data_IF_113548050246
#
_entry.id   IF_113548050246
#
_cell.length_a   1.000
_cell.length_b   1.000
_cell.length_c   1.000
_cell.angle_alpha   90.00
_cell.angle_beta   90.00
_cell.angle_gamma   90.00
#
_symmetry.space_group_name_H-M   'P 1'
#
loop_
_entity.id
_entity.type
_entity.pdbx_description
1 polymer ?
#
# COMPACT_ATOMS: atom_id res chain seq x y z
N UNK A 1 24.38 -29.17 -4.46
CA UNK A 1 23.64 -28.94 -2.75
C UNK A 1 23.92 -30.78 -2.11
N UNK A 2 24.45 -30.24 -0.89
CA UNK A 2 25.14 -32.21 -0.17
C UNK A 2 23.17 -32.75 0.30
N UNK A 3 22.88 -33.68 -0.42
CA UNK A 3 21.99 -34.25 -0.15
C UNK A 3 21.93 -35.23 1.05
N UNK A 4 20.65 -34.98 1.58
CA UNK A 4 20.89 -35.45 3.15
C UNK A 4 20.26 -36.85 3.16
N UNK A 5 21.54 -37.44 3.62
CA UNK A 5 20.83 -39.18 3.61
C UNK A 5 19.85 -39.39 4.65
N UNK A 6 18.74 -39.74 4.57
CA UNK A 6 17.66 -40.32 5.48
C UNK A 6 17.44 -41.92 6.01
N UNK A 7 17.05 -41.90 6.55
CA UNK A 7 17.08 -43.26 7.23
C UNK A 7 16.31 -43.89 5.91
N UNK A 8 15.50 -43.62 5.60
CA UNK A 8 14.80 -44.56 4.53
C UNK A 8 15.48 -45.04 3.22
N UNK A 9 16.32 -43.61 2.53
CA UNK A 9 17.73 -44.43 2.02
C UNK A 9 18.76 -45.15 2.45
N UNK A 10 18.91 -45.40 3.24
CA UNK A 10 19.69 -46.55 4.33
C UNK A 10 18.89 -47.52 4.13
N UNK A 11 17.48 -48.02 4.58
CA UNK A 11 17.31 -48.83 4.85
C UNK A 11 16.83 -49.30 3.12
N UNK A 12 16.84 -48.58 2.18
CA UNK A 12 16.61 -49.03 0.88
C UNK A 12 17.91 -49.11 0.71
N UNK A 13 19.16 -48.60 0.76
CA UNK A 13 20.55 -49.44 0.23
C UNK A 13 20.62 -50.80 0.71
N UNK A 14 20.68 -51.37 2.20
CA UNK A 14 20.68 -52.51 2.81
C UNK A 14 20.16 -53.57 2.12
N UNK A 15 18.57 -53.19 1.68
CA UNK A 15 17.84 -54.33 0.98
C UNK A 15 18.55 -54.33 -0.44
N UNK A 16 19.00 -53.29 -1.49
CA UNK A 16 19.74 -53.60 -2.47
C UNK A 16 20.85 -54.36 -2.34
N UNK A 17 21.43 -53.90 -1.30
CA UNK A 17 22.59 -54.72 -1.21
C UNK A 17 22.76 -56.04 -0.56
N UNK A 18 21.69 -56.27 -0.13
CA UNK A 18 21.45 -57.34 0.34
C UNK A 18 20.65 -58.07 -1.10
N UNK A 19 20.20 -57.47 -2.27
CA UNK A 19 19.54 -58.44 -3.28
C UNK A 19 20.41 -58.94 -4.01
N UNK A 20 21.70 -57.54 -4.19
CA UNK A 20 23.08 -57.98 -5.00
C UNK A 20 23.40 -59.22 -4.72
N UNK A 21 23.44 -59.64 -3.20
CA UNK A 21 24.53 -60.65 -2.34
C UNK A 21 23.63 -61.89 -2.95
N UNK A 22 22.36 -61.85 -2.67
CA UNK A 22 21.36 -63.02 -2.96
C UNK A 22 20.39 -62.65 -4.67
N UNK A 23 19.48 -62.19 -3.82
CA UNK A 23 18.52 -62.37 -5.40
C UNK A 23 16.89 -61.30 -4.52
N UNK A 24 16.62 -60.96 -5.41
CA UNK A 24 15.17 -59.78 -5.39
C UNK A 24 14.40 -60.32 -4.78
N UNK A 25 14.09 -61.57 -4.55
CA UNK A 25 13.05 -62.67 -4.02
C UNK A 25 13.15 -62.84 -2.68
N UNK A 26 14.33 -63.24 -2.06
CA UNK A 26 15.09 -63.49 -0.59
C UNK A 26 14.63 -62.04 0.22
N UNK A 27 15.59 -61.13 -0.88
CA UNK A 27 15.76 -59.71 -0.23
C UNK A 27 14.15 -59.32 0.11
N UNK A 28 12.91 -59.34 -1.10
CA UNK A 28 11.75 -59.02 -0.82
C UNK A 28 11.31 -59.70 0.49
N UNK A 29 11.38 -60.85 1.08
CA UNK A 29 11.12 -62.13 2.27
C UNK A 29 11.95 -61.26 3.35
N UNK A 30 13.34 -61.18 3.42
CA UNK A 30 13.88 -60.60 4.63
C UNK A 30 13.36 -59.59 5.02
N UNK A 31 13.40 -58.17 3.88
CA UNK A 31 12.86 -56.78 4.05
C UNK A 31 11.19 -56.57 4.24
N UNK A 32 10.34 -57.59 4.27
CA UNK A 32 9.00 -57.21 4.05
C UNK A 32 8.43 -56.21 2.67
N UNK A 33 9.36 -56.17 1.69
CA UNK A 33 8.95 -55.28 0.71
C UNK A 33 8.23 -56.09 -0.73
N UNK A 34 8.04 -55.29 -1.45
CA UNK A 34 7.75 -55.74 -3.02
C UNK A 34 8.73 -55.72 -3.81
N UNK A 35 8.60 -57.17 -4.54
CA UNK A 35 9.56 -57.48 -5.90
C UNK A 35 10.06 -56.16 -6.75
N UNK A 36 8.60 -55.58 -6.69
CA UNK A 36 8.96 -54.36 -7.62
C UNK A 36 9.88 -53.09 -7.17
N UNK A 37 9.29 -52.91 -5.92
CA UNK A 37 10.07 -51.84 -5.28
C UNK A 37 11.72 -52.50 -5.16
N UNK A 38 11.92 -53.69 -4.82
CA UNK A 38 13.47 -54.28 -4.70
C UNK A 38 14.30 -53.41 -6.65
N UNK A 39 13.76 -54.09 -7.55
CA UNK A 39 13.73 -53.91 -8.56
C UNK A 39 13.94 -52.76 -8.91
N UNK A 40 12.90 -51.91 -8.35
CA UNK A 40 13.36 -50.26 -8.70
C UNK A 40 14.71 -49.78 -8.20
N UNK A 41 14.58 -49.94 -6.60
CA UNK A 41 15.67 -49.46 -5.69
C UNK A 41 17.20 -49.87 -6.54
N UNK A 42 17.32 -51.29 -6.96
CA UNK A 42 18.05 -51.94 -7.86
C UNK A 42 18.56 -51.53 -8.83
N UNK A 43 17.45 -50.86 -10.16
CA UNK A 43 18.19 -50.01 -11.07
C UNK A 43 18.62 -48.88 -11.25
N UNK A 44 18.16 -47.95 -10.22
CA UNK A 44 18.22 -46.70 -9.65
C UNK A 44 19.86 -46.63 -8.44
N UNK A 45 20.13 -47.47 -8.26
CA UNK A 45 21.10 -47.81 -6.99
C UNK A 45 22.78 -47.59 -8.27
N UNK A 46 23.61 -46.76 -7.75
CA UNK A 46 24.81 -46.54 -8.19
C UNK A 46 26.22 -46.74 -7.54
N UNK A 47 25.57 -47.20 -6.46
CA UNK A 47 26.78 -47.26 -5.47
C UNK A 47 26.73 -46.46 -4.15
N UNK A 48 25.86 -45.33 -4.40
CA UNK A 48 25.83 -44.58 -3.50
C UNK A 48 24.44 -44.23 -2.68
N UNK A 49 24.02 -43.83 -1.35
CA UNK A 49 22.98 -43.77 -0.99
C UNK A 49 22.03 -42.80 -1.14
N UNK A 50 23.15 -41.81 -1.53
CA UNK A 50 22.23 -40.61 -2.05
C UNK A 50 21.77 -40.77 -3.73
N UNK A 51 21.86 -41.86 -4.31
CA UNK A 51 21.01 -42.77 -5.91
C UNK A 51 19.63 -42.94 -5.22
N UNK A 52 19.34 -43.75 -3.82
CA UNK A 52 18.41 -43.94 -3.45
C UNK A 52 17.20 -43.00 -2.91
N UNK A 53 17.37 -41.59 -3.11
CA UNK A 53 16.95 -40.19 -2.50
C UNK A 53 15.45 -40.73 -3.74
N UNK A 54 14.35 -39.76 -2.88
CA UNK A 54 13.05 -40.00 -3.93
C UNK A 54 13.15 -38.69 -5.04
N UNK A 55 12.82 -38.86 -6.52
CA UNK A 55 12.68 -37.89 -7.46
C UNK A 55 11.79 -36.98 -6.61
N UNK A 56 11.79 -35.65 -6.81
CA UNK A 56 10.49 -34.71 -6.59
C UNK A 56 9.25 -35.19 -7.35
N UNK A 57 8.18 -35.33 -7.10
CA UNK A 57 7.07 -35.58 -7.93
C UNK A 57 6.50 -34.23 -8.41
N UNK A 58 7.34 -33.00 -7.83
CA UNK A 58 6.76 -31.47 -8.16
C UNK A 58 6.75 -31.32 -9.65
N UNK A 59 5.69 -30.76 -10.33
CA UNK A 59 5.80 -30.48 -11.66
C UNK A 59 7.02 -29.43 -11.88
N UNK A 60 7.71 -29.36 -12.96
CA UNK A 60 8.94 -28.34 -13.41
C UNK A 60 8.34 -27.34 -13.83
N UNK A 61 7.24 -26.87 -14.34
CA UNK A 61 6.29 -26.00 -14.53
C UNK A 61 5.29 -26.01 -14.00
N UNK A 62 4.23 -24.99 -14.23
CA UNK A 62 2.91 -24.49 -13.80
C UNK A 62 2.32 -23.61 -14.44
N UNK A 63 0.86 -24.20 -15.59
CA UNK A 63 0.39 -23.28 -16.11
C UNK A 63 0.45 -21.43 -16.08
N UNK A 64 -0.08 -21.51 -14.51
CA UNK A 64 -0.29 -19.94 -14.26
C UNK A 64 0.81 -19.38 -13.71
N UNK A 65 2.54 -20.15 -14.10
CA UNK A 65 3.82 -19.86 -13.49
C UNK A 65 3.88 -18.43 -14.50
N UNK A 66 4.65 -17.35 -13.68
CA UNK A 66 4.85 -16.19 -14.45
C UNK A 66 5.89 -15.92 -15.51
N UNK A 67 5.87 -15.79 -16.58
CA UNK A 67 6.89 -15.70 -17.61
C UNK A 67 8.19 -15.26 -17.59
N UNK A 68 8.82 -15.07 -17.75
CA UNK A 68 10.52 -14.53 -18.01
C UNK A 68 10.32 -12.87 -17.87
N UNK A 69 9.51 -12.97 -18.67
CA UNK A 69 9.43 -11.45 -19.13
C UNK A 69 8.22 -10.32 -18.47
N UNK A 70 7.26 -11.60 -18.25
CA UNK A 70 6.36 -10.77 -16.74
C UNK A 70 7.17 -10.51 -15.31
N UNK A 71 8.03 -11.41 -15.36
CA UNK A 71 8.85 -11.34 -13.73
C UNK A 71 9.61 -9.95 -14.40
N UNK A 72 10.44 -9.99 -15.37
CA UNK A 72 11.25 -8.67 -15.35
C UNK A 72 10.24 -7.23 -15.34
N UNK A 73 9.20 -7.47 -16.08
CA UNK A 73 8.04 -6.06 -16.32
C UNK A 73 7.88 -6.01 -14.44
N UNK A 74 7.49 -6.72 -13.79
CA UNK A 74 7.33 -6.47 -12.27
C UNK A 74 8.27 -5.99 -11.77
N UNK A 75 9.67 -6.45 -11.58
CA UNK A 75 10.84 -5.69 -11.09
C UNK A 75 11.08 -4.16 -11.72
N UNK A 76 10.94 -4.20 -12.89
CA UNK A 76 11.28 -2.78 -14.10
C UNK A 76 10.04 -1.64 -13.41
N UNK A 77 9.20 -2.09 -13.11
CA UNK A 77 7.57 -1.16 -12.48
C UNK A 77 7.98 -1.13 -10.94
N UNK A 78 8.20 -1.93 -10.30
CA UNK A 78 8.18 -1.91 -8.85
C UNK A 78 9.46 -0.88 -8.23
N UNK A 79 10.74 -1.17 -9.31
CA UNK A 79 11.68 -0.03 -8.88
C UNK A 79 11.54 1.44 -9.62
N UNK A 80 10.63 1.20 -10.66
CA UNK A 80 10.02 3.12 -11.01
C UNK A 80 9.08 3.17 -9.79
N UNK A 81 8.03 2.51 -9.23
CA UNK A 81 6.64 3.08 -8.89
C UNK A 81 6.15 2.38 -7.66
N UNK A 82 7.24 2.06 -6.76
CA UNK A 82 7.02 1.23 -5.74
C UNK A 82 6.94 2.39 -4.48
N UNK A 83 8.10 3.62 -4.76
CA UNK A 83 7.55 4.69 -3.83
C UNK A 83 6.19 5.11 -3.89
N UNK A 84 5.02 5.23 -4.88
CA UNK A 84 4.15 5.32 -5.04
C UNK A 84 2.97 4.72 -4.40
N UNK A 85 3.37 3.33 -4.10
CA UNK A 85 2.46 2.37 -3.57
C UNK A 85 1.95 1.01 -4.24
N UNK A 86 2.01 0.24 -4.31
CA UNK A 86 1.83 -0.78 -4.68
C UNK A 86 0.38 -0.77 -6.02
N UNK A 87 -0.28 0.03 -5.70
CA UNK A 87 -1.76 0.10 -6.60
C UNK A 87 -1.02 0.85 -7.80
N UNK A 88 -0.40 1.70 -7.50
CA UNK A 88 0.43 2.60 -8.71
C UNK A 88 1.09 1.59 -9.70
N UNK A 89 1.98 0.47 -9.07
CA UNK A 89 2.76 -0.28 -10.10
C UNK A 89 1.63 -1.51 -10.48
N UNK A 90 0.81 -1.87 -9.93
CA UNK A 90 -0.09 -2.53 -10.52
C UNK A 90 -0.42 -2.34 -11.87
N UNK A 91 -1.31 -0.86 -11.64
CA UNK A 91 -1.47 0.08 -12.95
C UNK A 91 -0.39 0.57 -13.78
N UNK A 92 0.79 0.35 -13.57
CA UNK A 92 1.23 1.17 -14.50
C UNK A 92 1.86 -1.21 -15.33
N UNK A 93 1.73 -1.95 -14.63
CA UNK A 93 1.94 -3.15 -15.06
C UNK A 93 0.42 -3.74 -16.37
N UNK A 94 -0.59 -2.85 -15.84
CA UNK A 94 -1.93 -3.27 -16.82
C UNK A 94 -1.85 -2.52 -17.94
N UNK A 95 -1.43 -1.37 -17.55
CA UNK A 95 -0.89 -0.31 -18.84
C UNK A 95 -0.02 -0.87 -19.89
N UNK A 96 1.07 -2.06 -19.05
CA UNK A 96 1.97 -2.47 -19.89
C UNK A 96 1.34 -4.01 -20.30
N UNK A 97 0.28 -4.34 -20.71
CA UNK A 97 -0.26 -5.14 -21.02
C UNK A 97 -0.16 -6.70 -20.22
N UNK A 98 0.09 -6.40 -18.81
CA UNK A 98 0.10 -7.39 -18.05
C UNK A 98 -1.35 -7.37 -17.31
N UNK A 99 -1.74 -8.83 -17.47
CA UNK A 99 -3.25 -9.70 -17.44
C UNK A 99 -3.53 -10.57 -15.77
N UNK A 100 -2.64 -10.74 -15.66
CA UNK A 100 -2.71 -11.12 -14.28
C UNK A 100 -3.45 -10.44 -12.86
N UNK A 101 -3.98 -10.88 -11.98
CA UNK A 101 -4.18 -10.00 -10.81
C UNK A 101 -3.76 -9.55 -9.82
N UNK A 102 -4.02 -8.35 -9.09
CA UNK A 102 -3.30 -8.10 -8.18
C UNK A 102 -2.67 -8.96 -7.15
N UNK A 103 -3.55 -9.91 -7.21
CA UNK A 103 -2.90 -10.89 -5.40
C UNK A 103 -1.93 -11.56 -6.44
N UNK A 104 -1.45 -12.44 -7.44
CA UNK A 104 -0.50 -12.90 -8.06
C UNK A 104 0.81 -12.14 -8.14
N UNK A 105 0.52 -10.89 -8.64
CA UNK A 105 1.75 -9.84 -8.97
C UNK A 105 1.75 -9.42 -7.18
N UNK A 106 1.53 -9.35 -6.54
CA UNK A 106 1.99 -9.59 -4.65
C UNK A 106 2.40 -10.75 -4.39
N UNK A 107 2.17 -11.30 -5.07
CA UNK A 107 3.00 -12.77 -4.16
C UNK A 107 4.05 -13.35 -5.34
N UNK A 108 4.38 -12.69 -6.59
CA UNK A 108 5.07 -13.24 -7.03
C UNK A 108 6.30 -11.87 -6.24
N UNK A 109 5.82 -10.66 -6.15
CA UNK A 109 7.03 -9.58 -5.33
C UNK A 109 7.40 -10.05 -3.74
N UNK A 110 6.82 -11.07 -3.26
CA UNK A 110 7.17 -11.72 -2.10
C UNK A 110 8.20 -13.06 -2.12
N UNK A 111 7.89 -13.53 -3.34
CA UNK A 111 8.98 -14.87 -3.94
C UNK A 111 10.21 -13.93 -4.42
N UNK A 112 10.09 -12.85 -5.05
CA UNK A 112 11.41 -11.82 -4.95
C UNK A 112 11.87 -11.33 -4.11
N UNK A 113 11.61 -11.31 -2.66
CA UNK A 113 12.03 -10.82 -1.36
C UNK A 113 12.14 -8.95 -1.85
N UNK A 114 11.23 -8.48 -2.70
CA UNK A 114 11.55 -7.40 -2.80
C UNK A 114 10.31 -6.98 -1.50
N UNK A 115 10.59 -6.48 -0.20
CA UNK A 115 10.55 -6.24 1.00
C UNK A 115 9.03 -5.37 0.83
N UNK A 116 8.09 -5.94 1.68
CA UNK A 116 6.96 -4.93 1.54
C UNK A 116 6.71 -4.85 3.32
N UNK A 117 6.55 -3.76 3.20
CA UNK A 117 6.34 -3.62 5.12
C UNK A 117 5.23 -4.19 5.62
N UNK A 118 5.78 -5.09 6.96
CA UNK A 118 4.45 -5.86 7.77
C UNK A 118 3.18 -5.51 7.90
N UNK A 119 2.17 -6.06 7.52
CA UNK A 119 0.86 -5.31 7.91
C UNK A 119 0.57 -5.49 9.12
N UNK A 120 0.70 -4.47 10.00
CA UNK A 120 0.34 -4.67 11.10
C UNK A 120 -1.09 -4.80 11.55
N UNK A 121 -1.81 -6.31 12.23
CA UNK A 121 -3.09 -6.94 11.85
C UNK A 121 -3.73 -5.93 12.98
N UNK A 122 -4.66 -5.17 12.44
CA UNK A 122 -5.44 -4.28 13.83
C UNK A 122 -6.93 -5.00 13.95
N UNK A 123 -7.18 -4.97 15.18
CA UNK A 123 -8.85 -5.46 15.17
C UNK A 123 -9.38 -4.28 14.21
N UNK A 124 -10.82 -5.26 13.73
CA UNK A 124 -11.16 -4.64 12.77
C UNK A 124 -12.41 -3.85 13.48
N UNK A 125 -12.35 -2.38 13.64
CA UNK A 125 -13.34 -1.19 14.28
C UNK A 125 -15.00 -1.38 14.15
N UNK A 126 -15.67 -1.61 14.95
CA UNK A 126 -17.45 -1.76 14.48
C UNK A 126 -17.57 -0.44 14.01
N UNK A 127 -17.07 0.67 13.53
CA UNK A 127 -17.00 2.14 13.17
C UNK A 127 -17.49 1.75 11.94
N UNK A 128 -18.65 2.59 11.53
CA UNK A 128 -18.91 2.50 9.82
C UNK A 128 -18.05 3.98 9.36
N UNK A 129 -16.82 3.70 9.15
CA UNK A 129 -16.55 5.15 8.33
C UNK A 129 -17.59 5.91 7.62
N UNK A 130 -18.05 7.19 7.43
CA UNK A 130 -18.81 8.23 6.23
C UNK A 130 -17.95 8.00 5.16
N UNK A 131 -18.86 7.89 3.98
CA UNK A 131 -18.77 7.92 3.12
C UNK A 131 -19.09 9.26 1.87
N UNK A 132 -18.64 9.73 0.77
CA UNK A 132 -19.14 10.20 0.05
C UNK A 132 -19.76 9.56 -1.00
N UNK A 133 -21.36 9.57 -1.27
CA UNK A 133 -22.39 8.93 -2.57
C UNK A 133 -22.02 10.30 -3.38
N UNK A 134 -21.36 11.40 -3.62
CA UNK A 134 -21.12 12.61 -4.55
C UNK A 134 -19.89 13.13 -4.35
N UNK A 135 -19.05 13.94 -5.44
CA UNK A 135 -17.57 14.49 -4.89
C UNK A 135 -18.36 15.56 -4.22
N UNK A 136 -17.58 16.53 -3.26
CA UNK A 136 -18.20 17.44 -2.28
C UNK A 136 -18.81 17.32 -1.39
N UNK A 137 -19.92 15.66 -1.50
CA UNK A 137 -20.36 15.96 -0.13
C UNK A 137 -20.53 15.75 1.05
N UNK A 138 -19.11 15.03 1.50
CA UNK A 138 -18.31 15.29 2.43
C UNK A 138 -17.24 15.80 2.20
N UNK A 139 -15.97 16.78 3.24
CA UNK A 139 -14.68 16.88 2.95
C UNK A 139 -14.20 16.94 3.78
N UNK A 140 -13.30 16.12 4.65
CA UNK A 140 -12.47 15.99 5.61
C UNK A 140 -11.21 17.30 5.90
N UNK A 141 -11.00 18.03 6.35
CA UNK A 141 -10.21 19.31 6.56
C UNK A 141 -9.60 18.84 8.04
N UNK A 142 -8.17 19.04 7.85
CA UNK A 142 -7.49 18.70 8.82
C UNK A 142 -5.73 19.56 8.80
N UNK A 143 -5.18 19.63 10.36
CA UNK A 143 -3.94 20.60 10.00
C UNK A 143 -2.75 19.05 10.68
N UNK A 144 -1.75 19.05 9.92
CA UNK A 144 -0.78 18.79 10.48
C UNK A 144 0.53 19.49 10.38
N UNK A 145 1.52 19.00 11.72
CA UNK A 145 3.08 19.55 11.42
C UNK A 145 3.92 18.88 10.55
N UNK A 146 4.26 19.73 9.68
CA UNK A 146 5.63 18.97 9.28
C UNK A 146 6.82 18.71 9.77
N UNK A 147 6.99 17.53 10.00
CA UNK A 147 8.36 17.03 10.44
C UNK A 147 9.50 18.15 10.29
N UNK A 148 10.09 17.81 11.78
CA UNK A 148 11.35 18.90 11.91
C UNK A 148 12.61 18.23 11.10
N UNK A 149 12.60 17.02 11.34
CA UNK A 149 13.59 15.80 10.47
C UNK A 149 14.25 16.20 8.94
N UNK A 150 13.18 16.69 8.23
CA UNK A 150 12.82 16.72 6.78
C UNK A 150 13.49 18.27 6.76
N UNK A 151 13.54 19.61 7.63
CA UNK A 151 13.96 20.57 7.49
C UNK A 151 15.33 20.55 8.41
N UNK A 152 16.41 21.04 7.00
CA UNK A 152 17.91 21.12 6.88
C UNK A 152 18.32 22.95 7.13
N UNK A 153 17.52 23.40 7.36
CA UNK A 153 17.96 25.03 7.08
C UNK A 153 17.59 26.10 8.48
N UNK A 154 18.22 27.15 9.12
CA UNK A 154 17.99 27.91 9.64
C UNK A 154 16.44 28.75 9.23
N UNK A 155 15.20 28.00 9.87
CA UNK A 155 14.27 29.18 9.84
C UNK A 155 13.74 30.14 10.66
N UNK A 156 13.24 31.53 9.88
CA UNK A 156 12.79 32.33 11.00
C UNK A 156 11.40 31.93 11.43
N UNK A 157 10.83 30.75 11.33
CA UNK A 157 9.65 30.33 11.54
C UNK A 157 9.58 29.12 12.96
N UNK A 158 9.08 29.16 13.68
CA UNK A 158 9.34 27.75 14.82
C UNK A 158 8.44 26.86 14.07
N UNK A 159 7.71 26.30 13.32
CA UNK A 159 7.31 25.52 12.64
C UNK A 159 6.62 25.70 11.27
N UNK A 160 6.59 24.35 10.72
CA UNK A 160 5.42 24.56 9.41
C UNK A 160 4.25 23.98 9.45
N UNK A 161 3.52 23.90 8.99
CA UNK A 161 2.52 23.18 8.81
C UNK A 161 1.70 22.78 7.58
N UNK A 162 0.94 21.75 7.30
CA UNK A 162 0.11 21.14 6.07
C UNK A 162 -1.27 21.09 6.32
N UNK A 163 -2.00 22.28 5.56
CA UNK A 163 -3.61 21.83 5.35
C UNK A 163 -4.01 21.08 4.47
N UNK A 164 -4.85 20.21 5.05
CA UNK A 164 -5.17 19.16 4.17
C UNK A 164 -6.68 19.23 3.73
N UNK A 165 -7.25 19.59 2.78
CA UNK A 165 -8.73 18.74 2.35
C UNK A 165 -8.73 17.76 0.99
N UNK A 166 -9.74 16.92 2.01
CA UNK A 166 -9.67 15.48 1.42
C UNK A 166 -11.23 15.11 1.03
N UNK A 167 -11.70 15.23 -0.22
CA UNK A 167 -12.89 13.97 -0.89
C UNK A 167 -13.39 12.62 -0.18
N UNK A 168 -14.10 12.56 0.19
CA UNK A 168 -14.30 11.49 0.57
C UNK A 168 -15.51 9.95 -0.36
N UNK A 169 -15.43 11.15 -1.46
CA UNK A 169 -16.01 10.45 -2.53
C UNK A 169 -14.57 9.76 -3.69
N UNK A 170 -14.30 11.21 -4.37
CA UNK A 170 -13.40 10.76 -5.34
C UNK A 170 -11.73 10.73 -4.54
N UNK A 171 -11.71 10.85 -3.55
CA UNK A 171 -10.05 11.04 -2.97
C UNK A 171 -9.38 12.05 -3.05
N UNK A 172 -9.58 12.78 -4.01
CA UNK A 172 -9.30 13.99 -4.74
C UNK A 172 -8.93 14.93 -3.75
N UNK A 173 -7.63 15.32 -3.15
CA UNK A 173 -7.08 16.25 -1.90
C UNK A 173 -6.44 17.44 -2.77
N UNK A 174 -6.41 18.70 -1.73
CA UNK A 174 -5.97 19.72 -1.50
C UNK A 174 -5.15 19.89 -0.47
N UNK A 175 -3.47 20.20 -1.02
CA UNK A 175 -2.93 20.68 0.02
C UNK A 175 -2.09 21.86 0.36
N UNK A 176 -1.50 22.55 1.32
CA UNK A 176 -1.52 24.09 1.23
C UNK A 176 0.14 23.68 2.72
N UNK A 177 1.13 23.98 2.21
CA UNK A 177 2.41 24.39 3.34
C UNK A 177 1.76 25.93 3.78
N UNK A 178 2.04 26.03 5.36
CA UNK A 178 1.65 27.30 5.75
C UNK A 178 2.82 27.07 6.74
N UNK A 179 3.38 28.16 7.41
CA UNK A 179 4.24 28.56 8.35
C UNK A 179 3.36 29.25 9.77
N UNK A 180 2.23 29.64 9.35
CA UNK A 180 1.56 29.77 10.88
C UNK A 180 0.34 28.96 10.85
N UNK A 181 0.01 28.64 12.33
CA UNK A 181 -1.57 27.68 12.46
C UNK A 181 -2.21 28.83 12.93
N UNK A 182 -3.25 28.73 12.27
CA UNK A 182 -4.07 30.19 12.85
C UNK A 182 -5.67 30.10 12.14
N UNK A 183 -7.00 30.63 12.38
CA UNK A 183 -8.31 30.24 11.76
C UNK A 183 -8.15 30.99 10.87
N UNK A 184 -6.86 32.18 10.57
CA UNK A 184 -7.25 32.85 9.85
C UNK A 184 -6.15 32.25 7.71
N UNK A 185 -5.25 31.06 8.38
CA UNK A 185 -4.50 30.63 7.84
C UNK A 185 -5.55 29.54 6.78
N UNK A 186 -6.24 28.66 7.76
CA UNK A 186 -7.43 27.44 7.05
C UNK A 186 -8.47 27.88 6.34
N UNK A 187 -8.92 29.33 7.03
CA UNK A 187 -10.11 30.38 6.70
C UNK A 187 -10.01 30.79 5.06
N UNK A 188 -8.75 31.24 4.81
CA UNK A 188 -8.06 31.56 3.44
C UNK A 188 -7.63 30.08 2.73
N UNK A 189 -7.50 28.68 3.37
CA UNK A 189 -7.53 27.92 2.12
C UNK A 189 -8.92 27.13 1.75
N UNK A 190 -10.15 27.90 2.69
CA UNK A 190 -11.50 27.13 2.21
C UNK A 190 -11.80 28.28 0.83
N UNK A 191 -11.72 29.60 0.96
CA UNK A 191 -12.03 30.59 0.01
C UNK A 191 -11.37 29.68 -1.75
N UNK A 192 -10.36 29.18 -1.56
CA UNK A 192 -9.50 28.24 -2.46
C UNK A 192 -10.16 26.95 -2.47
N UNK A 193 -10.72 26.45 -1.54
CA UNK A 193 -10.80 24.96 -1.85
C UNK A 193 -11.94 24.18 -2.97
N UNK A 194 -12.82 25.00 -2.97
CA UNK A 194 -13.62 24.70 -4.17
C UNK A 194 -13.44 24.61 -5.40
N UNK A 195 -12.71 25.83 -6.15
CA UNK A 195 -12.08 26.40 -7.04
C UNK A 195 -10.90 25.21 -7.08
N UNK A 196 -10.16 25.13 -6.32
CA UNK A 196 -9.45 23.64 -6.63
C UNK A 196 -9.24 22.50 -6.58
N UNK A 197 -10.81 21.91 -5.87
CA UNK A 197 -11.34 21.01 -5.88
C UNK A 197 -12.30 20.40 -7.59
N UNK A 198 -12.37 21.78 -7.66
CA UNK A 198 -13.35 21.62 -9.15
C UNK A 198 -14.84 21.50 -8.95
N UNK A 199 -15.39 21.36 -8.17
CA UNK A 199 -16.85 21.51 -7.54
C UNK A 199 -17.52 21.54 -6.18
N UNK A 200 -18.51 21.80 -6.40
CA UNK A 200 -19.23 22.44 -4.83
C UNK A 200 -19.25 21.30 -3.81
N UNK A 201 -18.93 22.21 -2.70
CA UNK A 201 -19.22 21.62 -0.78
C UNK A 201 -19.72 21.49 -0.62
N UNK A 202 -20.80 20.34 0.36
CA UNK A 202 -22.08 20.51 0.90
C UNK A 202 -21.75 20.65 2.45
N UNK A 203 -20.29 19.67 3.08
CA UNK A 203 -19.62 19.56 3.89
C UNK A 203 -18.36 19.24 4.25
N UNK A 204 -18.04 19.97 5.34
CA UNK A 204 -16.79 19.98 5.85
C UNK A 204 -16.67 19.24 7.06
N UNK A 205 -15.75 18.38 7.51
CA UNK A 205 -15.54 17.44 8.90
C UNK A 205 -14.45 18.21 8.97
N UNK A 206 -14.18 18.38 10.59
CA UNK A 206 -12.98 18.50 10.80
C UNK A 206 -12.82 18.21 12.34
N UNK A 207 -11.77 18.16 12.90
CA UNK A 207 -11.44 17.58 14.53
C UNK A 207 -12.08 19.14 15.27
N UNK A 208 -11.87 19.21 16.57
CA UNK A 208 -12.50 20.35 17.47
C UNK A 208 -10.65 21.31 17.53
N UNK A 209 -9.97 21.22 16.65
CA UNK A 209 -8.80 22.29 16.78
C UNK A 209 -9.23 23.69 16.76
N UNK A 210 -8.34 24.52 17.53
CA UNK A 210 -8.62 26.14 17.70
C UNK A 210 -8.03 26.96 16.35
N UNK A 211 -7.55 26.17 15.76
CA UNK A 211 -8.25 26.67 14.37
C UNK A 211 -9.19 26.84 13.04
N UNK A 212 -10.06 25.80 13.67
CA UNK A 212 -11.21 25.46 12.98
C UNK A 212 -12.85 25.80 14.50
N UNK A 213 -12.40 25.79 15.24
CA UNK A 213 -13.42 26.26 16.23
C UNK A 213 -12.86 27.29 17.84
N UNK A 214 -13.64 28.21 18.12
CA UNK A 214 -13.10 28.46 19.65
C UNK A 214 -13.65 27.48 20.87
N UNK A 215 -12.82 27.18 21.75
CA UNK A 215 -13.13 26.27 23.06
C UNK A 215 -14.17 27.17 23.74
N UNK A 216 -15.05 27.91 23.29
CA UNK A 216 -16.34 28.50 24.02
C UNK A 216 -17.50 28.88 22.66
N UNK A 217 -18.13 27.80 22.63
CA UNK A 217 -19.55 28.14 21.69
C UNK A 217 -20.17 29.50 21.86
N UNK A 218 -19.96 30.62 22.62
CA UNK A 218 -20.03 31.88 22.73
C UNK A 218 -20.14 32.55 21.60
N UNK A 219 -19.12 32.55 20.44
CA UNK A 219 -18.20 32.85 19.73
C UNK A 219 -17.90 32.10 18.22
N UNK A 220 -18.58 32.44 17.51
CA UNK A 220 -17.96 31.72 16.27
C UNK A 220 -16.42 32.18 15.83
N UNK A 221 -15.66 30.61 15.35
CA UNK A 221 -13.98 30.90 14.97
C UNK A 221 -14.82 31.66 13.21
N UNK A 222 -13.46 32.94 13.01
CA UNK A 222 -13.65 33.40 11.93
C UNK A 222 -13.60 31.65 10.50
N UNK A 223 -13.41 30.86 10.77
CA UNK A 223 -13.38 28.84 10.03
C UNK A 223 -14.57 29.31 9.62
N UNK A 224 -15.52 29.05 10.81
CA UNK A 224 -16.82 28.76 10.82
C UNK A 224 -17.75 30.36 10.10
N UNK A 225 -17.33 31.37 9.93
CA UNK A 225 -18.07 32.29 9.95
C UNK A 225 -17.82 31.94 8.45
N UNK A 226 -16.55 31.65 7.99
CA UNK A 226 -16.17 31.46 6.26
C UNK A 226 -17.23 30.94 5.54
N UNK A 227 -17.29 29.15 6.35
CA UNK A 227 -18.15 28.27 5.57
C UNK A 227 -19.21 28.46 6.04
N UNK A 228 -20.16 29.26 6.57
CA UNK A 228 -21.31 30.22 6.65
C UNK A 228 -21.60 31.08 5.49
N UNK A 229 -20.68 32.24 5.26
CA UNK A 229 -20.37 32.64 4.49
C UNK A 229 -20.31 31.84 3.19
N UNK A 230 -19.66 30.90 2.73
CA UNK A 230 -20.08 30.39 1.85
C UNK A 230 -20.89 28.88 1.37
N UNK A 231 -22.16 28.89 2.68
CA UNK A 231 -23.09 28.00 2.72
C UNK A 231 -22.19 26.51 3.05
N UNK A 232 -21.18 26.70 3.27
CA UNK A 232 -20.68 24.96 3.43
C UNK A 232 -21.45 24.54 5.14
N UNK A 233 -21.92 23.70 5.06
CA UNK A 233 -22.05 22.90 6.34
C UNK A 233 -21.45 22.27 7.19
N UNK A 234 -20.61 22.95 8.50
CA UNK A 234 -19.88 22.72 8.79
C UNK A 234 -19.79 21.18 10.40
N UNK A 235 -18.97 20.16 10.13
CA UNK A 235 -19.79 18.84 11.17
C UNK A 235 -18.47 18.76 11.98
N UNK A 236 -18.28 18.95 13.25
CA UNK A 236 -17.19 18.57 14.34
C UNK A 236 -17.43 17.27 14.56
N UNK A 237 -15.96 16.27 14.62
CA UNK A 237 -15.91 14.64 15.14
C UNK A 237 -16.25 15.05 16.72
N UNK A 238 -17.04 13.94 17.17
CA UNK A 238 -16.88 13.84 18.56
C UNK A 238 -15.64 13.86 19.31
N UNK A 239 -15.52 14.48 20.36
CA UNK A 239 -14.25 14.36 20.99
C UNK A 239 -13.68 13.24 21.63
N UNK A 240 -12.25 12.58 21.47
CA UNK A 240 -11.84 11.93 21.44
C UNK A 240 -12.09 10.86 20.49
N UNK A 241 -12.23 11.14 19.59
CA UNK A 241 -12.87 10.20 18.10
C UNK A 241 -11.99 10.34 17.24
N UNK A 242 -10.96 10.34 16.97
CA UNK A 242 -9.87 10.45 15.65
C UNK A 242 -10.29 9.53 14.74
N UNK A 243 -10.60 8.38 14.63
CA UNK A 243 -11.34 7.56 13.78
C UNK A 243 -12.17 8.07 12.99
N UNK A 244 -12.86 9.26 13.57
CA UNK A 244 -13.90 9.65 12.42
C UNK A 244 -13.15 10.73 11.00
N UNK A 245 -12.17 11.18 11.37
CA UNK A 245 -10.99 11.52 10.65
C UNK A 245 -10.31 10.95 9.58
N UNK A 246 -10.81 9.31 9.76
CA UNK A 246 -9.43 8.50 9.61
C UNK A 246 -8.78 8.76 8.01
N UNK A 247 -9.85 9.13 7.21
CA UNK A 247 -9.68 9.24 5.70
C UNK A 247 -8.14 10.38 5.36
N UNK A 248 -8.59 11.66 5.99
CA UNK A 248 -7.61 12.59 5.82
C UNK A 248 -5.81 12.17 7.50
N UNK A 249 -6.10 11.89 8.03
CA UNK A 249 -5.21 11.28 9.15
C UNK A 249 -4.50 9.92 7.98
N UNK A 250 -5.16 9.35 7.21
CA UNK A 250 -4.59 7.85 6.80
C UNK A 250 -3.41 8.52 5.31
N UNK A 251 -3.97 9.71 4.95
CA UNK A 251 -3.23 10.51 3.95
C UNK A 251 -2.03 11.51 4.33
N UNK A 252 -2.18 12.09 5.90
CA UNK A 252 -1.25 12.48 6.49
C UNK A 252 0.45 11.08 7.18
N UNK A 253 -0.34 10.10 6.75
CA UNK A 253 0.51 9.24 7.08
C UNK A 253 1.29 8.76 5.49
N UNK A 254 0.55 8.77 4.52
CA UNK A 254 1.10 8.18 3.50
C UNK A 254 2.43 9.67 2.91
N UNK A 255 1.83 11.10 3.51
CA UNK A 255 2.36 12.03 2.74
C UNK A 255 3.98 11.80 3.61
N UNK A 256 3.80 11.53 5.22
CA UNK A 256 5.42 10.97 5.89
C UNK A 256 5.64 10.37 5.10
N UNK A 257 5.61 8.67 4.95
CA UNK A 257 6.26 7.91 4.23
C UNK A 257 7.54 8.46 2.86
N UNK A 258 6.38 8.66 1.72
CA UNK A 258 6.52 8.95 1.01
C UNK A 258 7.24 10.42 0.38
N UNK A 259 6.56 11.49 1.04
CA UNK A 259 7.14 12.63 0.74
C UNK A 259 8.11 12.91 1.58
N UNK A 260 8.19 13.60 3.14
CA UNK A 260 9.02 13.75 4.32
C UNK A 260 10.03 12.97 4.75
N UNK A 261 9.27 11.88 4.86
CA UNK A 261 10.64 10.67 5.16
C UNK A 261 12.20 10.51 4.69
N UNK A 262 11.75 11.47 3.10
CA UNK A 262 13.20 10.72 2.48
C UNK A 262 13.45 12.27 1.74
N UNK A 263 13.41 13.34 2.83
CA UNK A 263 13.61 14.38 2.30
C UNK A 263 14.49 15.03 3.28
N UNK A 264 15.53 15.84 2.96
CA UNK A 264 15.83 16.82 3.93
C UNK A 264 16.21 18.47 3.31
N UNK A 265 15.16 19.27 3.41
CA UNK A 265 15.59 20.29 2.36
C UNK A 265 16.72 21.43 2.99
N UNK A 266 17.38 21.98 2.15
CA UNK A 266 18.12 22.95 1.88
C UNK A 266 17.67 24.08 2.52
N UNK A 267 16.51 24.63 1.87
CA UNK A 267 16.11 25.91 2.20
C UNK A 267 14.74 25.96 2.22
N UNK A 268 13.94 26.70 2.57
CA UNK A 268 12.76 27.12 2.64
C UNK A 268 12.06 27.22 1.39
N UNK A 269 12.79 27.91 0.15
CA UNK A 269 12.21 27.59 -1.30
C UNK A 269 12.24 26.31 -1.98
N UNK A 270 13.21 25.24 -1.94
CA UNK A 270 12.98 24.66 -2.32
C UNK A 270 11.64 23.82 -1.59
N UNK A 271 11.78 23.78 0.07
CA UNK A 271 10.85 23.22 0.36
C UNK A 271 9.46 23.35 0.12
N UNK A 272 9.43 24.60 -0.62
CA UNK A 272 7.44 24.78 -1.37
C UNK A 272 7.69 24.46 -2.43
N UNK A 273 8.49 24.70 -3.21
CA UNK A 273 8.94 23.98 -4.94
C UNK A 273 8.92 22.72 -4.85
N UNK A 274 9.03 21.64 -3.60
CA UNK A 274 8.94 20.13 -3.40
C UNK A 274 7.83 20.19 -3.36
N UNK A 275 7.61 20.77 -2.60
CA UNK A 275 6.22 20.76 -2.15
C UNK A 275 4.47 20.86 -2.98
N UNK A 276 5.02 21.94 -3.79
CA UNK A 276 3.82 22.33 -4.82
C UNK A 276 4.06 21.18 -6.04
N UNK A 277 5.29 20.21 -6.31
CA UNK A 277 5.31 19.40 -7.23
C UNK A 277 4.89 17.82 -6.82
N UNK A 278 4.75 18.10 -5.35
CA UNK A 278 3.91 16.81 -4.95
C UNK A 278 2.82 17.06 -4.41
N UNK A 279 1.78 17.92 -4.22
CA UNK A 279 0.86 18.41 -4.30
C UNK A 279 0.00 18.38 -6.10
N UNK A 280 0.81 18.76 -6.81
CA UNK A 280 0.17 18.63 -8.00
C UNK A 280 0.41 17.07 -8.36
N UNK A 281 1.13 16.09 -8.09
CA UNK A 281 1.15 14.90 -8.36
C UNK A 281 0.26 14.00 -7.23
N UNK A 282 -0.29 14.08 -7.00
CA UNK A 282 -0.90 13.12 -5.62
C UNK A 282 -2.41 12.90 -5.89
N UNK A 283 -2.58 13.71 -6.59
CA UNK A 283 -4.47 13.47 -7.47
C UNK A 283 -3.65 12.20 -8.62
N UNK A 284 -3.28 11.92 -8.99
CA UNK A 284 -2.57 11.72 -10.13
C UNK A 284 -1.99 9.65 -9.65
N UNK A 285 -2.24 9.42 -8.35
CA UNK A 285 -1.60 8.49 -7.84
C UNK A 285 -2.81 7.41 -7.59
N UNK A 286 -2.69 6.56 -8.03
CA UNK A 286 -3.58 5.37 -8.51
C UNK A 286 -3.74 4.64 -7.00
N UNK A 287 -5.25 4.23 -7.01
CA UNK A 287 -5.14 3.63 -5.50
C UNK A 287 -6.16 2.68 -5.58
N UNK A 288 -5.47 1.65 -4.62
CA UNK A 288 -6.32 0.14 -4.64
C UNK A 288 -8.10 0.36 -4.46
N UNK A 289 -8.25 1.55 -3.16
CA UNK A 289 -9.53 1.89 -3.06
C UNK A 289 -10.39 2.13 -3.92
N UNK A 290 -9.79 2.89 -5.59
CA UNK A 290 -10.73 3.11 -6.11
C UNK A 290 -10.53 2.18 -7.23
N UNK A 291 -10.55 1.10 -7.08
CA UNK A 291 -10.42 0.18 -8.18
C UNK A 291 -9.41 0.15 -8.85
N UNK A 292 -8.27 0.82 -8.47
CA UNK A 292 -6.70 1.08 -9.20
C UNK A 292 -6.82 2.25 -9.59
N UNK A 293 -7.54 3.46 -9.65
CA UNK A 293 -7.91 4.42 -10.45
C UNK A 293 -7.33 5.82 -9.21
N UNK A 294 -6.99 6.97 -9.92
CA UNK A 294 -6.54 7.90 -9.49
C UNK A 294 -7.83 8.61 -9.16
N UNK A 295 -7.61 9.73 -8.04
CA UNK A 295 -8.30 10.77 -7.74
C UNK A 295 -8.89 11.56 -9.10
N UNK A 296 -8.24 11.88 -10.06
CA UNK A 296 -8.87 13.08 -10.94
C UNK A 296 -9.39 12.04 -11.86
N UNK A 297 -8.94 11.01 -12.49
CA UNK A 297 -10.06 9.80 -13.21
C UNK A 297 -11.15 9.26 -12.59
N UNK A 298 -11.25 9.02 -11.43
CA UNK A 298 -12.70 9.41 -10.70
C UNK A 298 -13.52 10.37 -10.92
N UNK A 299 -13.04 11.61 -10.49
CA UNK A 299 -13.39 12.50 -10.74
C UNK A 299 -14.24 12.84 -12.26
N UNK A 300 -13.75 12.98 -13.10
CA UNK A 300 -13.62 12.64 -14.46
C UNK A 300 -14.72 12.08 -14.91
N UNK A 301 -15.20 10.98 -14.86
CA UNK A 301 -15.79 9.91 -15.17
C UNK A 301 -17.30 10.04 -13.91
N UNK A 302 -17.10 10.70 -12.74
CA UNK A 302 -18.34 11.46 -12.22
C UNK A 302 -19.36 12.11 -13.29
N UNK A 303 -17.77 13.38 -13.37
CA UNK A 303 -18.46 14.57 -14.70
C UNK A 303 -19.01 14.04 -15.90
N UNK A 304 -18.23 13.13 -16.52
CA UNK A 304 -18.97 12.90 -17.76
C UNK A 304 -20.48 11.97 -17.52
N UNK A 305 -20.38 11.54 -16.64
CA UNK A 305 -21.88 10.78 -16.16
C UNK A 305 -23.35 11.54 -15.89
N UNK A 306 -22.42 12.79 -14.97
CA UNK A 306 -23.54 13.75 -15.05
C UNK A 306 -23.97 15.03 -15.81
N UNK A 307 -23.02 15.14 -16.86
CA UNK A 307 -23.26 16.18 -17.83
C UNK A 307 -24.19 14.99 -19.24
#
# INVERSE_FOLDING_TARGET
MKTIITEEMRYRERVVQYAIKSNNAVATRRYHTSRQQVQRWRKKYDGTTASLSNKSTRPHSHPNQHTREEIELIKRMHRRYSFEGLAQVYRSLMDAGYTRTYQSMQKQLRNLRLKQPEKKKYLKSKYKALKGEYPGEYVEVDVKYVPLECIGFSSSHARYYQITGIDLYSRKRIIKLVNELSAYETSKFLYSLEKRMGFKIKTIQTDNGREFCNDTDKAQSLFQIVLERLGIRHKRIRPYSPWQNGVVERSHRVDNEIFYARRRFSSEEEMYKSFKRYAARTNNICRAILKFKSPNEILREYLTRVA
#
